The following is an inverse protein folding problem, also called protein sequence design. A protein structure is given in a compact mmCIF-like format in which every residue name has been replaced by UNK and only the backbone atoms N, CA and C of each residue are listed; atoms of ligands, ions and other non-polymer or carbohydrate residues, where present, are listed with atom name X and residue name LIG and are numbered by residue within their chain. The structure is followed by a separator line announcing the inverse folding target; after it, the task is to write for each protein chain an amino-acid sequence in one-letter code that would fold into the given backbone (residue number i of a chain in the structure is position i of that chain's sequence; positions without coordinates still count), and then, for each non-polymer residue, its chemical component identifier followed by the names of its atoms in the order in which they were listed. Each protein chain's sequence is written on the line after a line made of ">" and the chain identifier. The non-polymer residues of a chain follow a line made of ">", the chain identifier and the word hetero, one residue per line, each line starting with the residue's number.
data_IF_248267670954
#
_entry.id   IF_248267670954
#
_cell.length_a   1.000
_cell.length_b   1.000
_cell.length_c   1.000
_cell.angle_alpha   90.00
_cell.angle_beta   90.00
_cell.angle_gamma   90.00
#
_symmetry.space_group_name_H-M   'P 1'
#
loop_
_entity.id
_entity.type
_entity.pdbx_description
1 polymer ?
#
# COMPACT_ATOMS: atom_id res chain seq x y z
N UNK A 1 -16.57 -29.01 16.23
CA UNK A 1 -15.94 -28.82 15.00
C UNK A 1 -16.74 -28.92 13.34
N UNK A 2 -17.05 -30.09 13.17
CA UNK A 2 -17.95 -30.14 12.03
C UNK A 2 -19.15 -30.01 11.89
N UNK A 3 -20.08 -30.04 13.09
CA UNK A 3 -21.45 -29.62 13.37
C UNK A 3 -21.67 -27.97 13.12
N UNK A 4 -20.68 -27.25 13.54
CA UNK A 4 -20.40 -25.42 13.44
C UNK A 4 -19.81 -25.02 12.43
N UNK A 5 -19.35 -25.64 11.39
CA UNK A 5 -18.23 -25.28 10.19
C UNK A 5 -17.11 -24.49 10.94
N UNK A 6 -16.15 -24.90 11.99
CA UNK A 6 -15.01 -24.86 12.55
C UNK A 6 -14.07 -25.36 12.05
N UNK A 7 -12.80 -24.55 11.77
CA UNK A 7 -11.51 -24.62 12.31
C UNK A 7 -11.05 -24.92 13.93
N UNK A 8 -9.95 -26.14 14.06
CA UNK A 8 -9.16 -25.74 15.12
C UNK A 8 -7.72 -26.72 15.11
N UNK A 9 -6.87 -25.92 16.37
CA UNK A 9 -6.37 -26.77 16.54
C UNK A 9 -5.76 -26.69 17.90
N UNK A 10 -5.70 -27.90 18.28
CA UNK A 10 -5.28 -27.72 20.17
C UNK A 10 -3.41 -27.92 20.02
N UNK A 11 -2.95 -26.85 21.12
CA UNK A 11 -1.93 -26.89 21.70
C UNK A 11 -1.37 -26.77 22.73
N UNK A 12 -0.12 -27.69 22.57
CA UNK A 12 0.28 -27.92 24.05
C UNK A 12 0.94 -26.62 24.40
N UNK A 13 0.48 -26.46 25.49
CA UNK A 13 0.79 -25.49 26.49
C UNK A 13 1.29 -25.41 27.92
N UNK A 14 2.15 -27.13 28.39
CA UNK A 14 2.82 -27.23 29.61
C UNK A 14 2.54 -28.54 29.98
N UNK A 15 3.20 -28.34 31.21
CA UNK A 15 2.95 -29.43 32.30
C UNK A 15 2.12 -28.82 33.26
N UNK A 16 1.19 -29.96 33.81
CA UNK A 16 0.48 -29.65 34.96
C UNK A 16 0.90 -29.88 36.08
N UNK A 17 0.63 -29.69 37.14
CA UNK A 17 1.24 -29.92 38.47
C UNK A 17 1.69 -31.23 38.85
N UNK A 18 0.78 -32.15 38.44
CA UNK A 18 0.73 -33.58 38.27
C UNK A 18 1.77 -34.46 37.30
N UNK A 19 2.29 -33.50 36.65
CA UNK A 19 3.40 -33.67 35.51
C UNK A 19 2.68 -34.17 34.35
N UNK A 20 1.40 -34.63 34.07
CA UNK A 20 0.61 -34.45 32.95
C UNK A 20 0.59 -33.38 31.80
N UNK A 21 0.76 -33.55 30.52
CA UNK A 21 0.72 -32.85 28.97
C UNK A 21 -0.66 -31.83 29.40
N UNK A 22 -0.73 -30.76 28.99
CA UNK A 22 -1.85 -29.51 29.14
C UNK A 22 -1.89 -29.36 27.53
N UNK A 23 -2.97 -28.92 27.24
CA UNK A 23 -3.05 -28.09 25.84
C UNK A 23 -4.92 -27.33 25.98
N UNK A 24 -4.53 -26.38 25.08
CA UNK A 24 -5.40 -25.53 24.84
C UNK A 24 -5.87 -25.59 23.80
N UNK A 25 -7.38 -25.74 22.94
CA UNK A 25 -7.60 -26.02 21.80
C UNK A 25 -7.96 -24.09 20.90
N UNK A 26 -7.50 -23.69 20.26
CA UNK A 26 -8.09 -22.50 19.27
C UNK A 26 -9.09 -22.77 18.16
N UNK A 27 -10.16 -22.33 18.80
CA UNK A 27 -11.40 -22.66 17.09
C UNK A 27 -11.95 -21.38 16.50
N UNK A 28 -11.89 -21.24 15.42
CA UNK A 28 -11.73 -20.09 14.51
C UNK A 28 -13.48 -20.48 13.41
N UNK A 29 -13.41 -19.81 12.93
CA UNK A 29 -14.62 -20.40 11.58
C UNK A 29 -13.88 -21.10 10.35
N UNK A 30 -14.35 -21.03 9.46
CA UNK A 30 -14.18 -22.05 8.61
C UNK A 30 -13.50 -21.40 7.31
N UNK A 31 -12.30 -22.33 6.96
CA UNK A 31 -11.33 -21.33 6.12
C UNK A 31 -10.48 -20.38 6.60
N UNK A 32 -10.46 -20.40 8.12
CA UNK A 32 -8.93 -20.13 9.22
C UNK A 32 -8.05 -20.87 9.22
N UNK A 33 -7.81 -21.51 8.46
CA UNK A 33 -7.02 -22.45 8.96
C UNK A 33 -5.42 -22.10 9.35
N UNK A 34 -4.97 -21.14 8.03
CA UNK A 34 -3.58 -20.49 8.39
C UNK A 34 -3.89 -19.74 9.19
N UNK A 35 -4.41 -18.33 9.71
CA UNK A 35 -4.80 -17.90 10.77
C UNK A 35 -4.80 -18.72 12.09
N UNK A 36 -5.48 -20.22 12.30
CA UNK A 36 -4.94 -20.26 13.35
C UNK A 36 -4.00 -21.04 13.43
N UNK A 37 -3.18 -21.98 12.43
CA UNK A 37 -2.45 -21.94 12.89
C UNK A 37 -0.95 -21.13 13.19
N UNK A 38 -1.37 -20.18 12.88
CA UNK A 38 -0.60 -19.02 13.04
C UNK A 38 -0.03 -18.57 14.73
N UNK A 39 -1.55 -18.72 14.80
CA UNK A 39 -1.54 -18.78 16.52
C UNK A 39 -1.75 -19.83 17.38
N UNK A 40 -1.22 -20.87 16.74
CA UNK A 40 -0.98 -22.47 17.46
C UNK A 40 0.52 -22.29 17.82
N UNK A 41 1.30 -21.88 16.65
CA UNK A 41 2.23 -21.69 16.65
C UNK A 41 2.86 -20.84 17.15
N UNK A 42 2.56 -19.58 17.61
CA UNK A 42 3.16 -18.59 18.68
C UNK A 42 2.71 -18.92 19.67
N UNK A 43 1.89 -19.55 20.54
CA UNK A 43 1.60 -20.29 21.53
C UNK A 43 1.99 -21.30 21.90
N UNK A 44 2.38 -21.90 21.16
CA UNK A 44 2.76 -23.61 21.54
C UNK A 44 4.73 -22.86 22.04
N UNK A 45 5.20 -22.11 20.67
CA UNK A 45 6.30 -21.24 21.42
C UNK A 45 6.75 -20.55 22.48
N UNK A 46 5.67 -19.91 22.69
CA UNK A 46 5.30 -19.15 23.80
C UNK A 46 5.52 -19.82 25.02
N UNK A 47 4.66 -21.18 25.41
CA UNK A 47 4.49 -21.71 26.17
C UNK A 47 6.14 -23.18 26.33
N UNK A 48 6.63 -23.09 25.72
CA UNK A 48 8.19 -24.29 26.01
C UNK A 48 8.48 -24.96 25.79
N UNK A 49 7.02 -26.23 25.34
CA UNK A 49 7.32 -27.38 25.39
C UNK A 49 7.99 -28.17 24.22
N UNK A 50 8.46 -29.41 24.81
CA UNK A 50 9.35 -29.81 22.84
C UNK A 50 8.07 -30.13 22.18
N UNK A 51 8.47 -30.28 20.90
CA UNK A 51 7.85 -31.47 20.20
C UNK A 51 7.36 -32.50 20.49
N UNK A 52 5.82 -32.64 21.25
CA UNK A 52 5.71 -34.06 21.43
C UNK A 52 6.74 -34.48 22.41
N UNK A 53 6.69 -35.99 23.12
CA UNK A 53 7.42 -37.03 23.71
C UNK A 53 8.77 -36.90 23.31
N UNK A 54 9.10 -36.26 22.38
CA UNK A 54 10.43 -36.83 21.72
C UNK A 54 11.47 -36.25 21.47
N UNK A 55 11.19 -34.79 23.00
CA UNK A 55 12.38 -34.60 23.46
C UNK A 55 13.24 -33.09 22.81
N UNK A 56 12.60 -33.32 21.70
CA UNK A 56 13.04 -32.26 20.20
C UNK A 56 12.54 -30.94 20.65
N UNK A 57 13.27 -29.74 21.17
CA UNK A 57 13.50 -28.20 21.10
C UNK A 57 12.58 -27.89 19.54
N UNK A 58 11.71 -26.75 20.48
CA UNK A 58 10.92 -26.50 18.81
C UNK A 58 12.40 -25.65 18.51
N UNK A 59 11.62 -25.64 16.70
CA UNK A 59 12.17 -24.80 15.93
C UNK A 59 12.44 -23.15 16.17
N UNK A 60 13.56 -22.58 16.18
CA UNK A 60 13.54 -21.07 16.80
C UNK A 60 12.44 -20.74 15.30
N UNK A 61 11.46 -19.66 15.88
CA UNK A 61 10.38 -18.75 15.08
C UNK A 61 11.62 -17.99 14.61
N UNK A 62 12.18 -17.72 13.38
CA UNK A 62 12.61 -16.99 12.60
C UNK A 62 11.33 -15.71 12.24
N UNK A 63 10.88 -14.52 12.65
CA UNK A 63 10.11 -13.27 12.46
C UNK A 63 10.60 -13.91 10.74
N UNK A 64 9.71 -13.94 9.98
CA UNK A 64 9.74 -13.89 8.00
C UNK A 64 8.82 -12.70 8.00
N UNK A 65 9.78 -11.79 8.12
CA UNK A 65 9.60 -10.45 7.50
C UNK A 65 9.92 -11.28 5.54
N UNK A 66 9.34 -11.87 5.02
CA UNK A 66 8.85 -12.17 3.60
C UNK A 66 8.37 -10.51 3.15
N UNK A 67 9.67 -10.06 2.63
CA UNK A 67 9.82 -9.04 1.62
C UNK A 67 8.22 -9.68 0.48
N UNK A 68 7.23 -9.41 0.25
CA UNK A 68 6.69 -9.97 -0.66
C UNK A 68 7.28 -10.68 -1.85
N UNK A 69 6.40 -11.72 -1.96
CA UNK A 69 6.80 -12.71 -3.04
C UNK A 69 6.74 -11.14 -4.56
N UNK A 70 7.48 -10.84 -5.23
CA UNK A 70 7.61 -9.73 -6.56
C UNK A 70 6.05 -10.27 -6.97
N UNK A 71 5.38 -11.24 -7.05
CA UNK A 71 4.42 -11.80 -7.44
C UNK A 71 2.99 -11.23 -6.65
N UNK A 72 3.45 -10.86 -5.54
CA UNK A 72 2.43 -9.87 -4.76
C UNK A 72 2.81 -8.54 -4.54
N UNK A 73 3.26 -7.99 -5.62
CA UNK A 73 3.24 -6.62 -5.72
C UNK A 73 2.63 -6.05 -6.91
N UNK A 74 1.69 -4.98 -6.87
CA UNK A 74 1.21 -4.22 -7.96
C UNK A 74 1.54 -2.98 -8.45
N UNK A 75 1.96 -2.62 -9.51
CA UNK A 75 2.89 -1.04 -9.83
C UNK A 75 1.51 -0.06 -9.65
N UNK A 76 1.92 1.26 -9.35
CA UNK A 76 1.43 2.38 -8.87
C UNK A 76 2.37 3.39 -9.32
N UNK A 77 1.51 4.17 -10.15
CA UNK A 77 2.06 5.49 -10.90
C UNK A 77 1.86 6.22 -9.60
N UNK A 78 2.63 6.83 -9.62
CA UNK A 78 2.55 8.11 -8.65
C UNK A 78 3.15 9.36 -9.43
N UNK A 79 1.79 10.54 -9.27
CA UNK A 79 2.30 11.83 -9.91
C UNK A 79 2.24 13.08 -8.77
N UNK A 80 3.08 13.98 -8.88
CA UNK A 80 3.72 15.60 -8.38
C UNK A 80 3.41 14.80 -7.04
N UNK A 81 2.77 15.33 -5.81
CA UNK A 81 3.14 15.83 -4.23
C UNK A 81 3.48 14.12 -3.85
N UNK A 82 2.83 13.29 -4.55
CA UNK A 82 3.39 11.67 -3.81
C UNK A 82 4.56 11.88 -4.41
N UNK A 83 5.48 12.33 -5.43
CA UNK A 83 6.85 11.69 -5.80
C UNK A 83 7.86 11.48 -4.89
N UNK A 84 8.62 10.51 -4.93
CA UNK A 84 10.02 10.86 -4.17
C UNK A 84 10.65 11.97 -3.62
N UNK A 85 10.67 11.98 -2.19
CA UNK A 85 11.05 13.51 -1.73
C UNK A 85 10.14 14.39 -1.74
N UNK A 86 8.58 14.32 -2.52
CA UNK A 86 7.88 15.22 -2.07
C UNK A 86 6.85 15.27 -0.49
N UNK A 87 6.20 15.98 -0.23
CA UNK A 87 5.94 16.13 1.11
C UNK A 87 4.31 15.05 1.10
N UNK A 88 3.54 14.58 -0.06
CA UNK A 88 2.55 13.48 0.87
C UNK A 88 3.44 12.06 -0.15
N UNK A 89 4.74 11.73 -0.16
CA UNK A 89 4.68 10.32 -0.32
C UNK A 89 4.99 9.19 0.80
N UNK A 90 5.32 9.67 1.88
CA UNK A 90 4.90 9.14 3.22
C UNK A 90 3.77 7.97 3.30
N UNK A 91 2.70 8.46 2.99
CA UNK A 91 1.71 7.51 3.19
C UNK A 91 1.59 6.10 2.08
N UNK A 92 2.36 5.84 1.09
CA UNK A 92 3.09 5.32 0.24
C UNK A 92 4.04 4.26 1.07
N UNK A 93 5.53 4.99 1.45
CA UNK A 93 6.03 4.26 2.24
C UNK A 93 5.56 3.50 3.55
N UNK A 94 4.58 4.11 4.18
CA UNK A 94 4.31 3.18 5.50
C UNK A 94 3.20 2.02 4.83
N UNK A 95 3.00 2.32 3.68
CA UNK A 95 2.34 0.73 3.13
C UNK A 95 3.24 0.01 2.56
N UNK A 96 4.16 0.44 2.95
CA UNK A 96 5.25 -0.48 2.33
C UNK A 96 5.54 -0.42 0.89
N UNK A 97 5.09 0.64 0.16
CA UNK A 97 5.75 0.94 -1.10
C UNK A 97 7.36 1.19 -1.59
N UNK A 98 7.65 0.44 -2.60
CA UNK A 98 9.33 0.79 -3.43
C UNK A 98 9.26 1.44 -4.43
N UNK A 99 10.15 2.34 -4.05
CA UNK A 99 10.11 2.81 -5.92
C UNK A 99 11.09 1.86 -6.46
N UNK A 100 10.73 1.92 -7.84
CA UNK A 100 10.86 1.01 -8.99
C UNK A 100 11.60 2.30 -10.30
N UNK A 101 11.46 3.09 -10.92
CA UNK A 101 11.55 3.56 -11.45
C UNK A 101 10.62 5.01 -11.71
N UNK A 102 11.83 5.97 -12.49
CA UNK A 102 11.26 7.26 -13.46
C UNK A 102 10.59 6.86 -14.59
N UNK A 103 9.35 7.08 -14.50
CA UNK A 103 8.57 6.95 -16.08
C UNK A 103 7.83 8.55 -16.44
N UNK A 104 7.36 8.69 -17.79
CA UNK A 104 6.44 9.33 -18.45
C UNK A 104 5.55 8.58 -18.83
N UNK A 105 4.44 10.13 -18.89
CA UNK A 105 3.00 9.42 -19.40
C UNK A 105 3.19 9.63 -20.91
N UNK A 106 2.28 8.72 -21.22
CA UNK A 106 1.82 9.24 -23.17
C UNK A 106 1.57 10.83 -22.87
N UNK A 107 1.83 10.89 -24.27
CA UNK A 107 0.62 12.57 -24.65
C UNK A 107 -0.36 12.29 -24.41
N UNK A 108 -1.04 11.97 -23.40
CA UNK A 108 -2.78 12.08 -23.68
C UNK A 108 -2.91 12.48 -22.41
N UNK A 109 -2.65 13.10 -21.63
CA UNK A 109 -2.55 13.26 -20.24
C UNK A 109 -2.08 14.96 -19.85
N UNK A 110 -2.35 15.89 -19.28
CA UNK A 110 -2.15 17.16 -18.92
C UNK A 110 -2.23 17.05 -17.07
N UNK A 111 -1.20 17.99 -16.53
CA UNK A 111 -1.15 18.05 -15.19
C UNK A 111 -1.73 19.35 -15.11
N UNK A 112 -2.28 19.38 -13.64
CA UNK A 112 -3.21 20.68 -13.14
C UNK A 112 -2.82 21.07 -11.86
N UNK A 113 -2.63 22.16 -11.09
CA UNK A 113 -2.53 22.51 -9.98
C UNK A 113 -4.20 23.05 -9.59
N UNK A 114 -4.72 22.28 -8.46
CA UNK A 114 -5.88 21.54 -7.75
C UNK A 114 -6.03 23.24 -7.09
N UNK A 115 -7.50 24.05 -7.40
CA UNK A 115 -7.47 25.28 -6.11
C UNK A 115 -7.67 24.99 -4.83
N UNK A 116 -8.79 23.48 -4.19
CA UNK A 116 -9.21 23.67 -3.58
C UNK A 116 -8.25 22.45 -2.37
N UNK A 117 -7.18 22.77 -2.52
CA UNK A 117 -6.20 21.95 -1.79
C UNK A 117 -5.31 22.50 -1.19
N UNK A 118 -5.27 22.35 0.65
CA UNK A 118 -3.76 22.94 0.96
C UNK A 118 -3.38 21.42 1.76
N UNK A 119 -2.44 20.90 1.54
CA UNK A 119 -1.35 21.54 0.58
C UNK A 119 -1.94 21.54 -1.15
N UNK A 120 -1.48 22.70 -1.81
CA UNK A 120 -1.47 22.52 -3.13
C UNK A 120 -1.37 21.18 -3.47
N UNK A 121 -2.42 20.25 -4.04
CA UNK A 121 -2.53 19.24 -4.93
C UNK A 121 -2.18 19.43 -6.67
N UNK A 122 -1.41 18.23 -7.26
CA UNK A 122 -1.28 17.94 -8.33
C UNK A 122 -3.31 17.17 -8.84
N UNK A 123 -3.28 17.83 -9.87
CA UNK A 123 -4.36 16.84 -10.54
C UNK A 123 -3.84 16.00 -11.91
N UNK A 124 -4.10 15.03 -12.10
CA UNK A 124 -3.50 14.72 -13.78
C UNK A 124 -5.19 14.21 -14.18
N UNK A 125 -5.05 14.37 -15.58
CA UNK A 125 -5.99 13.83 -16.26
C UNK A 125 -6.11 13.33 -17.69
N UNK A 126 -6.69 12.37 -17.88
CA UNK A 126 -6.98 12.13 -19.53
C UNK A 126 -7.59 12.78 -20.47
N UNK A 127 -7.00 13.90 -21.48
CA UNK A 127 -7.58 14.48 -22.46
C UNK A 127 -7.35 13.44 -24.20
N UNK A 128 -6.73 12.92 -24.04
CA UNK A 128 -6.19 12.73 -26.06
C UNK A 128 -5.51 12.95 -26.02
N UNK A 129 -5.12 14.85 -25.99
CA UNK A 129 -4.00 15.25 -26.78
C UNK A 129 -3.13 16.44 -25.67
N UNK A 130 -2.28 15.91 -25.39
CA UNK A 130 -2.02 16.91 -23.97
C UNK A 130 -0.48 16.46 -24.34
N UNK A 131 0.60 16.52 -23.42
CA UNK A 131 2.00 16.70 -23.45
C UNK A 131 2.89 15.15 -23.01
N UNK A 132 2.12 14.79 -21.96
CA UNK A 132 2.34 13.87 -21.07
C UNK A 132 3.48 14.33 -19.67
N UNK A 133 3.90 14.12 -19.17
CA UNK A 133 4.70 14.69 -17.29
C UNK A 133 5.28 13.47 -17.14
N UNK A 134 6.51 13.74 -16.51
CA UNK A 134 7.03 12.96 -15.48
C UNK A 134 6.53 12.69 -14.25
N UNK A 135 6.60 11.30 -13.84
CA UNK A 135 6.11 10.54 -12.54
C UNK A 135 7.16 9.37 -11.97
N UNK A 136 6.43 8.78 -11.11
CA UNK A 136 7.30 7.38 -10.41
C UNK A 136 6.27 6.59 -11.13
N UNK A 137 7.10 4.83 -10.69
CA UNK A 137 6.42 3.86 -10.84
C UNK A 137 7.10 3.41 -9.29
N UNK A 138 5.75 2.88 -8.55
CA UNK A 138 6.19 2.02 -7.20
C UNK A 138 5.32 0.91 -6.99
N UNK A 139 5.98 0.08 -6.09
CA UNK A 139 5.73 -1.52 -6.35
C UNK A 139 4.90 -1.37 -5.03
N UNK A 140 3.86 -2.01 -5.25
CA UNK A 140 3.17 -1.50 -3.75
C UNK A 140 2.87 -3.40 -3.39
N UNK A 141 2.44 -3.49 -1.69
CA UNK A 141 1.91 -5.05 -1.68
C UNK A 141 0.31 -4.82 -1.84
N UNK A 142 0.30 -6.20 -2.45
CA UNK A 142 -1.25 -6.63 -3.09
C UNK A 142 -1.95 -5.98 -1.60
N UNK A 143 -2.25 -6.58 -0.30
CA UNK A 143 -2.73 -6.56 0.55
C UNK A 143 -2.72 -4.85 1.16
N UNK A 144 -1.84 -4.07 0.56
CA UNK A 144 -1.90 -2.29 0.73
C UNK A 144 -3.07 -1.75 0.10
N UNK A 145 -3.56 -2.53 -1.17
CA UNK A 145 -3.91 -2.01 -2.40
C UNK A 145 -5.22 -0.84 -1.71
N UNK A 146 -5.96 -1.72 -0.43
CA UNK A 146 -7.19 -1.10 -0.12
C UNK A 146 -6.75 0.16 0.09
N UNK A 147 -5.61 0.78 0.71
CA UNK A 147 -5.71 2.15 0.57
C UNK A 147 -6.20 3.49 -0.38
N UNK A 148 -6.85 2.94 -1.37
CA UNK A 148 -7.90 3.42 -2.07
C UNK A 148 -8.94 3.89 -1.40
N UNK A 149 -9.44 3.54 -0.59
CA UNK A 149 -10.63 3.79 -0.13
C UNK A 149 -10.54 5.02 0.27
N UNK A 150 -9.03 5.27 1.14
CA UNK A 150 -9.02 6.76 1.86
C UNK A 150 -8.47 7.81 0.83
N UNK A 151 -8.26 8.08 -0.62
CA UNK A 151 -8.33 8.73 -1.36
C UNK A 151 -9.42 9.65 -1.36
N UNK A 152 -9.37 11.01 -0.89
CA UNK A 152 -10.62 11.46 -1.27
C UNK A 152 -10.59 12.54 -2.39
N UNK A 153 -11.65 12.79 -2.54
CA UNK A 153 -12.13 13.93 -3.39
C UNK A 153 -11.62 14.90 -3.91
N UNK A 154 -10.96 15.21 -5.03
CA UNK A 154 -11.96 14.35 -6.07
C UNK A 154 -10.45 13.79 -6.72
N UNK A 155 -9.46 13.03 -6.25
CA UNK A 155 -8.38 12.17 -6.49
C UNK A 155 -9.33 10.71 -6.70
N UNK A 156 -8.90 9.77 -8.18
CA UNK A 156 -9.48 8.82 -8.04
C UNK A 156 -7.99 7.86 -8.30
N UNK A 157 -7.97 6.60 -8.50
CA UNK A 157 -7.44 5.46 -8.81
C UNK A 157 -7.91 5.61 -10.68
N UNK A 158 -6.98 5.54 -11.34
CA UNK A 158 -7.74 4.95 -12.55
C UNK A 158 -6.13 4.08 -13.38
N UNK A 159 -6.16 3.54 -14.80
CA UNK A 159 -5.53 3.19 -15.34
C UNK A 159 -4.92 4.55 -16.02
N UNK A 160 -3.31 4.30 -16.09
CA UNK A 160 -2.24 5.63 -16.53
C UNK A 160 -1.44 4.43 -17.88
N UNK A 161 -1.63 5.39 -18.63
CA UNK A 161 -0.67 4.80 -19.74
C UNK A 161 0.49 5.73 -19.70
N UNK A 162 2.12 5.18 -19.72
CA UNK A 162 3.25 5.44 -19.77
C UNK A 162 3.38 5.58 -21.24
N UNK A 163 4.62 6.31 -21.64
CA UNK A 163 5.09 7.04 -22.86
C UNK A 163 6.22 5.51 -23.46
N UNK A 164 6.42 4.24 -22.56
CA UNK A 164 6.88 3.34 -23.21
C UNK A 164 6.15 2.30 -23.77
N UNK A 165 4.63 2.62 -23.79
CA UNK A 165 3.70 1.36 -24.06
C UNK A 165 3.18 0.97 -23.22
N UNK A 166 3.30 0.77 -21.65
CA UNK A 166 3.34 0.11 -20.26
C UNK A 166 2.16 0.44 -20.04
N UNK A 167 1.26 0.11 -19.08
CA UNK A 167 0.58 1.15 -18.24
C UNK A 167 0.40 0.39 -17.31
N UNK A 168 -0.11 1.08 -15.78
CA UNK A 168 -0.36 0.60 -14.70
C UNK A 168 -1.85 1.25 -13.48
N UNK A 169 -2.25 1.12 -12.70
CA UNK A 169 -2.72 1.95 -11.44
C UNK A 169 -2.32 3.17 -11.48
N UNK A 170 -2.92 4.27 -11.23
CA UNK A 170 -2.07 5.51 -10.82
C UNK A 170 -3.07 6.68 -10.28
N UNK A 171 -2.84 7.56 -10.08
CA UNK A 171 -3.56 8.78 -9.46
C UNK A 171 -3.84 9.60 -10.88
N UNK A 172 -5.80 10.01 -10.38
CA UNK A 172 -5.73 11.04 -11.86
C UNK A 172 -6.84 11.70 -10.71
N UNK A 173 -7.44 12.95 -11.46
CA UNK A 173 -8.19 13.74 -10.82
C UNK A 173 -9.39 13.65 -11.79
N UNK A 174 -10.86 14.02 -11.13
CA UNK A 174 -11.85 13.87 -11.67
C UNK A 174 -11.83 15.38 -12.46
N UNK A 175 -12.79 15.24 -13.44
CA UNK A 175 -12.74 16.40 -14.71
C UNK A 175 -13.51 17.69 -13.42
N UNK A 176 -13.93 17.83 -13.04
CA UNK A 176 -14.63 18.73 -12.12
C UNK A 176 -13.64 19.21 -11.10
N UNK A 177 -12.61 18.90 -10.72
CA UNK A 177 -11.50 19.02 -9.69
C UNK A 177 -10.82 20.53 -10.48
N UNK A 178 -10.87 20.08 -12.57
CA UNK A 178 -10.12 20.96 -13.16
C UNK A 178 -10.88 22.71 -12.89
N UNK A 179 -12.25 22.92 -12.23
CA UNK A 179 -12.66 24.24 -12.40
C UNK A 179 -11.92 25.17 -11.56
N UNK A 180 -11.39 25.84 -12.27
CA UNK A 180 -10.29 27.06 -11.76
C UNK A 180 -8.76 26.28 -11.58
N UNK A 181 -8.61 24.90 -11.99
CA UNK A 181 -7.36 24.74 -12.03
C UNK A 181 -6.38 25.45 -13.02
N UNK A 182 -5.41 25.31 -12.23
CA UNK A 182 -4.05 25.92 -13.54
C UNK A 182 -3.41 25.22 -14.32
N UNK A 183 -3.10 24.95 -15.66
CA UNK A 183 -2.28 24.15 -16.31
C UNK A 183 -1.10 24.27 -15.90
N UNK A 184 -0.40 23.15 -15.71
CA UNK A 184 1.33 22.84 -15.62
C UNK A 184 1.60 21.94 -16.12
N UNK A 185 1.18 21.32 -17.69
CA UNK A 185 1.37 20.36 -18.24
C UNK A 185 3.10 20.65 -18.81
N UNK A 186 3.36 22.21 -18.91
CA UNK A 186 4.32 22.56 -19.28
C UNK A 186 5.43 22.94 -18.55
N UNK A 187 5.57 22.95 -17.39
CA UNK A 187 6.40 23.19 -16.38
C UNK A 187 7.70 22.53 -16.15
N UNK A 188 7.46 21.47 -16.60
CA UNK A 188 9.17 20.70 -16.95
C UNK A 188 8.42 19.72 -15.70
N UNK A 189 6.91 19.26 -15.41
CA UNK A 189 6.98 17.73 -14.42
C UNK A 189 6.66 19.07 -12.87
N UNK A 190 6.35 17.98 -11.92
CA UNK A 190 5.65 18.80 -10.69
C UNK A 190 6.68 19.25 -9.85
N UNK A 191 7.72 18.29 -9.89
CA UNK A 191 9.06 19.01 -9.46
C UNK A 191 9.67 20.55 -9.54
N UNK A 192 9.72 20.50 -11.11
CA UNK A 192 10.01 21.90 -11.26
C UNK A 192 9.08 22.83 -10.97
N UNK A 193 7.57 22.50 -11.13
CA UNK A 193 6.52 23.30 -10.75
C UNK A 193 6.80 23.43 -9.22
N UNK A 194 6.70 22.79 -8.12
CA UNK A 194 7.11 22.56 -6.79
C UNK A 194 8.10 23.68 -6.38
N UNK A 195 9.29 23.28 -6.93
CA UNK A 195 10.15 24.60 -6.19
C UNK A 195 10.47 26.18 -7.42
N UNK A 196 9.34 26.46 -8.33
CA UNK A 196 9.00 27.95 -8.10
C UNK A 196 7.48 28.41 -7.61
N UNK A 197 6.89 27.96 -6.70
CA UNK A 197 6.08 28.28 -5.75
C UNK A 197 6.69 28.60 -4.44
N UNK A 198 6.23 29.90 -4.04
CA UNK A 198 7.07 29.89 -2.42
C UNK A 198 6.30 29.17 -1.55
N UNK A 199 7.00 28.99 -0.29
CA UNK A 199 6.57 28.11 1.12
C UNK A 199 4.36 28.59 1.50
N UNK A 200 4.66 30.38 1.34
CA UNK A 200 3.61 30.69 1.32
C UNK A 200 2.28 30.36 0.22
N UNK A 201 2.78 29.98 -1.17
CA UNK A 201 1.84 29.90 -2.29
C UNK A 201 1.36 27.82 -2.04
N UNK A 202 2.07 27.60 -1.12
CA UNK A 202 1.95 26.30 -0.64
C UNK A 202 1.10 25.47 0.23
N UNK A 203 1.05 26.83 1.78
CA UNK A 203 -0.16 26.87 2.42
C UNK A 203 -0.96 27.52 2.38
N UNK A 204 -1.36 28.35 1.14
CA UNK A 204 -2.33 29.35 1.05
C UNK A 204 -2.66 29.44 0.29
N UNK A 205 -3.97 28.55 -0.68
CA UNK A 205 -4.87 28.63 -1.26
C UNK A 205 -6.49 27.91 -0.88
N UNK A 206 -6.80 28.46 0.60
CA UNK A 206 -8.02 28.73 1.05
C UNK A 206 -8.23 29.93 1.22
N UNK A 207 -8.71 30.72 0.49
CA UNK A 207 -10.00 32.04 0.82
C UNK A 207 -10.67 31.92 -0.77
#
# INVERSE_FOLDING_TARGET
>A
MNLLDMCGIAVPTGTRFDGLPASVTLLAASGRDGLTAMFARDLHQASGPTLGATGWSQPRLTPSISAPADEDLIDIIVVGAHLSGMPLNHPLIDLGAKFSRVAYTSGAYRLYALPASVPLEPGMIGVGEGEGSEMEVWKLPLAAFGFVAAIPAPLSIGTVMLSDGTSAKGFLAEPLALKGASDKTNQGGWRAYFRKISPSQWISNAV
#
